data_IF_483941934863
#
_entry.id   IF_483941934863
#
_cell.length_a   1.000
_cell.length_b   1.000
_cell.length_c   1.000
_cell.angle_alpha   90.00
_cell.angle_beta   90.00
_cell.angle_gamma   90.00
#
_symmetry.space_group_name_H-M   'P 1'
#
loop_
_entity.id
_entity.type
_entity.pdbx_description
1 polymer ?
#
# COMPACT_ATOMS: atom_id res chain seq x y z
N UNK A 1 -2.49 -3.45 6.14
CA UNK A 1 -1.22 -2.42 5.99
C UNK A 1 -2.24 -1.35 5.70
N UNK A 2 -1.93 -0.05 6.57
CA UNK A 2 -2.31 1.36 5.87
C UNK A 2 -1.08 2.15 6.04
N UNK A 3 -0.04 2.53 4.73
CA UNK A 3 0.71 3.46 4.94
C UNK A 3 0.35 4.72 4.17
N UNK A 4 0.53 6.16 4.53
CA UNK A 4 0.25 7.07 4.08
C UNK A 4 1.92 7.95 3.90
N UNK A 5 2.55 8.09 2.99
CA UNK A 5 4.10 8.17 2.67
C UNK A 5 4.09 9.55 2.91
N UNK A 6 3.12 10.42 2.25
CA UNK A 6 2.74 12.01 1.83
C UNK A 6 2.72 12.46 3.28
N UNK A 7 2.49 11.43 4.73
CA UNK A 7 2.43 12.01 5.92
C UNK A 7 3.89 12.07 6.92
N UNK A 8 4.81 11.29 6.36
CA UNK A 8 5.70 11.07 6.96
C UNK A 8 7.12 11.86 6.44
N UNK A 9 7.84 12.79 7.17
CA UNK A 9 9.18 12.77 7.06
C UNK A 9 9.88 12.58 6.21
N UNK A 10 10.84 12.56 4.77
CA UNK A 10 11.18 12.37 3.60
C UNK A 10 12.40 11.27 4.25
N UNK A 11 13.21 12.18 5.55
CA UNK A 11 14.16 11.39 5.95
C UNK A 11 14.19 10.32 7.40
N UNK A 12 12.63 10.03 7.46
CA UNK A 12 12.17 8.78 8.21
C UNK A 12 11.68 7.76 7.24
N UNK A 13 11.72 7.94 5.89
CA UNK A 13 10.94 7.25 5.16
C UNK A 13 11.51 5.42 5.17
N UNK A 14 12.82 5.74 5.18
CA UNK A 14 13.66 4.28 4.73
C UNK A 14 13.69 3.48 6.62
N UNK A 15 13.75 4.33 7.25
CA UNK A 15 13.25 3.44 8.36
C UNK A 15 12.20 3.16 9.18
N UNK A 16 11.03 3.46 8.41
CA UNK A 16 9.99 2.92 8.70
C UNK A 16 9.33 2.27 7.53
N UNK A 17 10.27 1.94 6.74
CA UNK A 17 9.73 1.07 5.98
C UNK A 17 10.52 -0.15 5.71
N UNK A 18 11.86 0.16 6.87
CA UNK A 18 12.16 -0.99 7.68
C UNK A 18 11.87 -1.72 8.72
N UNK A 19 11.00 -0.64 9.45
CA UNK A 19 10.59 -0.74 10.69
C UNK A 19 9.23 -1.66 10.71
N UNK A 20 8.60 -1.13 9.34
CA UNK A 20 7.11 -1.93 8.80
C UNK A 20 7.65 -3.13 8.40
N UNK A 21 8.97 -3.67 7.84
CA UNK A 21 9.48 -5.26 7.24
C UNK A 21 8.85 -5.87 8.94
N UNK A 22 9.58 -5.61 9.65
CA UNK A 22 10.41 -5.84 10.68
C UNK A 22 8.72 -6.45 11.58
N UNK A 23 7.88 -5.44 11.59
CA UNK A 23 6.53 -5.69 12.36
C UNK A 23 6.00 -6.72 11.65
N UNK A 24 6.06 -6.64 10.28
CA UNK A 24 5.38 -7.32 9.51
C UNK A 24 5.66 -9.10 9.39
N UNK A 25 6.85 -9.01 9.41
CA UNK A 25 7.53 -10.46 10.12
C UNK A 25 7.05 -10.86 11.41
N UNK A 26 7.07 -10.32 12.63
CA UNK A 26 6.64 -11.03 14.10
C UNK A 26 5.04 -10.98 13.62
N UNK A 27 4.23 -10.47 13.06
CA UNK A 27 2.65 -10.95 12.66
C UNK A 27 2.54 -11.81 11.51
N UNK A 28 3.29 -11.88 10.59
CA UNK A 28 3.21 -13.23 9.59
C UNK A 28 3.76 -14.34 9.86
N UNK A 29 4.58 -14.43 11.22
CA UNK A 29 5.30 -15.39 11.50
C UNK A 29 4.25 -16.38 12.91
N UNK A 30 3.45 -15.68 12.96
CA UNK A 30 2.40 -16.16 14.05
C UNK A 30 2.03 -17.68 13.43
N UNK A 31 1.60 -18.77 13.86
CA UNK A 31 1.36 -19.86 13.58
C UNK A 31 -0.44 -19.77 12.83
N UNK A 32 -0.89 -18.51 13.61
CA UNK A 32 -2.35 -17.92 13.12
C UNK A 32 -2.71 -16.69 12.20
N UNK A 33 -1.30 -16.06 11.76
CA UNK A 33 -1.46 -15.40 11.29
C UNK A 33 -1.90 -15.03 9.52
N UNK A 34 -2.28 -13.89 9.22
CA UNK A 34 -2.48 -13.60 7.34
C UNK A 34 -1.47 -13.96 6.37
N UNK A 35 -1.68 -15.25 5.56
CA UNK A 35 -0.69 -15.06 4.41
C UNK A 35 -0.41 -14.38 2.87
N UNK A 36 -1.37 -13.23 3.13
CA UNK A 36 -1.64 -11.93 2.17
C UNK A 36 -1.76 -10.60 2.93
N UNK A 37 -0.93 -9.48 2.66
CA UNK A 37 -0.63 -8.37 2.74
C UNK A 37 -1.51 -7.70 2.06
N UNK A 38 -2.45 -7.37 2.67
CA UNK A 38 -2.90 -5.90 1.31
C UNK A 38 -2.28 -4.72 1.91
N UNK A 39 -2.10 -4.05 1.09
CA UNK A 39 -1.10 -2.50 1.12
C UNK A 39 -1.47 -1.43 0.76
N UNK A 40 -2.33 -0.74 1.46
CA UNK A 40 -3.02 0.79 1.34
C UNK A 40 -1.91 1.54 1.22
N UNK A 41 -1.39 2.58 0.20
CA UNK A 41 -0.70 3.71 0.07
C UNK A 41 -1.30 4.49 -0.93
N UNK A 42 -0.66 5.99 -0.69
CA UNK A 42 -0.85 6.90 -1.62
C UNK A 42 0.34 6.84 -2.55
N UNK A 43 1.39 5.95 -2.21
CA UNK A 43 2.02 6.03 -3.03
C UNK A 43 1.65 5.25 -4.63
N UNK A 44 2.22 5.66 -5.62
CA UNK A 44 1.63 4.93 -7.36
C UNK A 44 2.99 3.93 -7.25
N UNK A 45 2.41 2.95 -7.01
CA UNK A 45 3.01 2.30 -7.53
C UNK A 45 3.14 1.52 -9.12
N UNK A 46 4.25 2.14 -9.27
CA UNK A 46 4.70 2.22 -11.11
C UNK A 46 3.34 2.14 -12.08
N UNK A 47 2.20 3.11 -12.61
CA UNK A 47 1.75 3.29 -13.84
C UNK A 47 3.33 2.89 -15.08
N UNK A 48 2.61 1.64 -15.79
CA UNK A 48 3.69 0.86 -16.51
C UNK A 48 2.02 2.22 -18.02
N UNK A 49 3.22 3.12 -18.43
CA UNK A 49 2.92 4.10 -19.38
C UNK A 49 3.07 3.20 -20.77
N UNK A 50 2.22 2.69 -22.11
CA UNK A 50 2.81 1.79 -23.04
C UNK A 50 3.89 2.79 -23.61
N UNK A 51 4.25 3.69 -23.41
CA UNK A 51 5.12 4.52 -23.95
C UNK A 51 6.56 4.36 -23.73
N UNK A 52 6.96 3.50 -22.33
CA UNK A 52 8.58 3.47 -22.22
C UNK A 52 9.03 4.15 -21.24
N UNK A 53 8.35 5.41 -20.93
CA UNK A 53 8.67 6.50 -19.80
C UNK A 53 8.12 6.51 -18.70
N UNK A 54 9.32 6.38 -17.52
CA UNK A 54 8.47 6.17 -16.35
C UNK A 54 7.83 7.51 -15.66
N UNK A 55 7.01 7.86 -15.92
CA UNK A 55 6.55 8.87 -15.65
C UNK A 55 6.04 9.07 -13.75
N UNK A 56 6.38 9.81 -13.19
CA UNK A 56 6.30 9.33 -11.53
C UNK A 56 5.43 10.80 -11.34
N UNK A 57 3.69 9.95 -11.61
CA UNK A 57 3.04 10.98 -10.54
C UNK A 57 2.09 10.30 -9.51
N UNK A 58 1.40 11.06 -8.77
CA UNK A 58 0.72 11.48 -7.77
C UNK A 58 -0.76 10.74 -7.76
N UNK A 59 -0.74 9.65 -6.40
CA UNK A 59 -2.19 9.03 -6.59
C UNK A 59 -3.82 10.09 -5.92
N UNK A 60 -3.49 11.36 -5.68
CA UNK A 60 -4.07 12.28 -4.64
C UNK A 60 -3.23 13.40 -4.77
N UNK A 61 -3.79 14.33 -5.20
CA UNK A 61 -3.62 15.58 -5.40
C UNK A 61 -3.16 16.45 -4.25
N UNK A 62 -3.24 16.11 -2.97
CA UNK A 62 -2.38 15.99 -1.56
C UNK A 62 -0.98 15.28 -2.08
N UNK A 63 -0.77 14.69 -3.04
CA UNK A 63 0.89 13.86 -2.79
C UNK A 63 1.97 14.74 -3.88
N UNK A 64 2.11 15.73 -3.77
CA UNK A 64 3.26 16.72 -5.16
C UNK A 64 4.16 16.84 -5.31
N UNK A 65 5.02 15.68 -4.28
CA UNK A 65 5.99 15.74 -5.11
C UNK A 65 6.46 14.26 -4.68
N UNK A 66 6.93 13.29 -5.31
CA UNK A 66 7.48 11.89 -5.03
C UNK A 66 8.77 11.93 -5.34
N UNK A 67 9.52 11.87 -4.09
CA UNK A 67 11.01 12.09 -3.57
C UNK A 67 11.88 11.03 -4.29
N UNK A 68 13.25 10.76 -4.01
CA UNK A 68 13.97 9.39 -4.20
C UNK A 68 13.67 9.02 -2.96
N UNK A 69 13.84 9.71 -1.84
CA UNK A 69 13.61 8.57 -0.33
C UNK A 69 11.79 7.90 -0.56
N UNK A 70 10.83 8.42 -1.24
CA UNK A 70 9.59 7.82 -1.00
C UNK A 70 10.19 5.99 -2.32
N UNK A 71 10.83 6.44 -3.33
CA UNK A 71 11.05 5.21 -4.26
C UNK A 71 12.36 4.31 -3.62
N UNK A 72 13.34 4.91 -2.45
CA UNK A 72 14.44 3.78 -1.78
C UNK A 72 13.14 3.19 -0.62
N UNK A 73 12.09 3.85 -0.14
CA UNK A 73 11.51 3.18 0.71
C UNK A 73 10.58 1.90 0.77
N UNK A 74 9.83 2.46 -0.75
CA UNK A 74 8.99 1.41 -1.56
C UNK A 74 10.03 0.21 -2.03
N UNK A 75 11.26 0.36 -2.19
CA UNK A 75 11.99 -0.39 -2.84
C UNK A 75 12.68 -1.46 -1.59
N UNK A 76 12.73 -0.93 -0.45
CA UNK A 76 13.46 -1.36 1.26
C UNK A 76 11.96 -2.44 1.18
N UNK A 77 11.15 -1.76 1.34
CA UNK A 77 9.48 -2.80 1.14
C UNK A 77 9.06 -3.80 0.17
N UNK A 78 9.54 -3.63 -1.39
CA UNK A 78 9.55 -4.92 -1.70
C UNK A 78 10.63 -5.86 -2.07
N UNK A 79 11.79 -5.19 -1.84
CA UNK A 79 12.82 -6.34 -1.82
C UNK A 79 12.75 -7.03 -0.47
N UNK A 80 12.16 -6.89 0.37
CA UNK A 80 11.79 -7.85 1.44
C UNK A 80 10.79 -9.04 0.95
N UNK A 81 9.73 -8.80 0.26
CA UNK A 81 9.17 -9.49 -0.51
C UNK A 81 9.57 -10.84 -1.44
N UNK A 82 10.75 -10.35 -2.03
CA UNK A 82 11.93 -11.41 -2.92
C UNK A 82 12.75 -12.34 -2.37
N UNK A 83 12.92 -13.18 -3.34
CA UNK A 83 13.66 -14.14 -2.82
C UNK A 83 15.16 -14.31 -2.35
N UNK A 84 15.21 -13.94 -0.48
CA UNK A 84 16.36 -13.67 -0.13
C UNK A 84 15.95 -12.74 0.96
N UNK A 85 14.89 -12.05 0.81
CA UNK A 85 14.37 -10.98 1.26
C UNK A 85 13.67 -11.42 2.55
N UNK A 86 13.69 -10.63 4.19
CA UNK A 86 13.21 -11.13 5.70
C UNK A 86 11.26 -11.53 5.32
N UNK A 87 10.73 -11.20 4.17
CA UNK A 87 9.12 -11.43 4.32
C UNK A 87 9.18 -12.97 3.04
N UNK A 88 10.03 -13.15 2.68
CA UNK A 88 9.72 -13.98 1.42
C UNK A 88 9.19 -15.55 1.92
N UNK A 89 7.94 -15.80 0.30
CA UNK A 89 7.33 -16.63 0.54
C UNK A 89 5.76 -16.05 0.56
N UNK A 90 5.91 -14.78 1.63
CA UNK A 90 4.57 -14.29 1.50
C UNK A 90 4.27 -13.22 0.45
N UNK A 91 2.80 -13.24 0.73
CA UNK A 91 2.47 -12.25 -0.75
C UNK A 91 1.75 -10.69 -0.44
N UNK A 92 2.32 -10.05 -0.78
CA UNK A 92 1.82 -8.39 -1.03
C UNK A 92 0.62 -8.40 -2.14
N UNK A 93 -0.25 -7.60 -1.93
CA UNK A 93 -1.17 -7.10 -2.77
C UNK A 93 -1.61 -5.74 -2.77
N UNK A 94 -2.50 -4.92 -3.76
CA UNK A 94 -2.93 -3.36 -3.58
C UNK A 94 -4.13 -3.55 -4.54
N UNK A 95 -4.94 -2.67 -4.52
CA UNK A 95 -6.35 -2.72 -5.04
C UNK A 95 -6.04 -2.59 -6.53
N UNK A 96 -5.50 -1.98 -7.26
CA UNK A 96 -5.31 -1.84 -8.64
C UNK A 96 -4.90 -2.94 -9.03
N UNK A 97 -3.80 -3.69 -8.42
CA UNK A 97 -3.60 -4.79 -9.15
C UNK A 97 -4.61 -5.99 -8.91
N UNK A 98 -5.87 -5.97 -7.87
CA UNK A 98 -6.83 -7.02 -8.08
C UNK A 98 -7.79 -6.56 -8.63
N UNK A 99 -8.14 -5.66 -8.97
CA UNK A 99 -9.07 -4.72 -9.91
C UNK A 99 -7.98 -5.38 -11.36
N UNK A 100 -7.09 -5.19 -11.95
CA UNK A 100 -6.39 -5.92 -13.00
C UNK A 100 -6.82 -7.14 -13.35
N UNK A 101 -6.36 -7.47 -11.85
CA UNK A 101 -6.79 -9.19 -12.24
C UNK A 101 -8.24 -9.58 -12.87
N UNK A 102 -9.00 -8.60 -12.17
CA UNK A 102 -10.55 -8.73 -11.79
C UNK A 102 -11.03 -8.38 -13.75
N UNK A 103 -10.30 -7.70 -14.10
CA UNK A 103 -10.53 -6.85 -15.73
C UNK A 103 -10.20 -7.99 -16.68
N UNK A 104 -8.71 -8.95 -16.28
CA UNK A 104 -8.36 -10.03 -17.33
C UNK A 104 -9.64 -11.26 -16.96
N UNK A 105 -10.09 -11.25 -15.96
CA UNK A 105 -11.28 -12.88 -15.34
C UNK A 105 -12.57 -12.32 -16.16
N UNK A 106 -12.90 -11.37 -15.99
CA UNK A 106 -14.73 -11.28 -16.30
C UNK A 106 -14.89 -10.17 -17.15
N UNK A 107 -13.58 -10.10 -18.27
CA UNK A 107 -14.30 -9.37 -19.57
C UNK A 107 -15.20 -8.12 -19.39
N UNK A 108 -14.63 -7.27 -19.40
CA UNK A 108 -15.47 -5.69 -19.51
C UNK A 108 -16.64 -5.76 -18.51
N UNK A 109 -16.22 -5.32 -17.36
CA UNK A 109 -16.95 -4.87 -16.45
C UNK A 109 -17.12 -3.60 -16.30
N UNK A 110 -18.31 -2.42 -16.99
CA UNK A 110 -19.15 -1.21 -17.10
C UNK A 110 -18.75 -0.47 -16.22
N UNK A 111 -17.76 -0.70 -14.80
CA UNK A 111 -17.42 -0.13 -13.87
C UNK A 111 -16.45 0.09 -13.68
N UNK A 112 -15.68 0.70 -15.01
CA UNK A 112 -14.50 1.16 -14.96
C UNK A 112 -14.37 2.62 -14.42
N UNK A 113 -15.38 3.47 -14.75
CA UNK A 113 -15.03 4.93 -14.41
C UNK A 113 -15.33 4.89 -12.83
N UNK A 114 -16.24 4.11 -12.70
CA UNK A 114 -16.75 4.06 -11.19
C UNK A 114 -15.16 3.64 -10.32
N UNK A 115 -14.45 2.63 -10.60
CA UNK A 115 -13.12 1.71 -9.98
C UNK A 115 -12.01 2.51 -10.22
N UNK A 116 -12.15 3.54 -11.16
CA UNK A 116 -10.65 4.37 -11.25
C UNK A 116 -11.06 6.48 -10.53
N UNK A 117 -12.43 5.83 -9.83
CA UNK A 117 -12.49 6.87 -9.04
C UNK A 117 -11.57 7.21 -7.88
N UNK A 118 -11.36 7.89 -7.31
CA UNK A 118 -10.61 7.80 -6.12
C UNK A 118 -10.88 7.95 -4.54
N UNK A 119 -12.51 8.19 -4.53
CA UNK A 119 -13.06 8.49 -3.63
C UNK A 119 -13.58 6.63 -3.12
N UNK A 120 -14.39 5.96 -4.65
CA UNK A 120 -14.18 4.93 -4.66
C UNK A 120 -13.32 3.70 -3.90
N UNK A 121 -12.36 3.57 -4.59
CA UNK A 121 -10.71 3.17 -4.46
C UNK A 121 -10.92 2.99 -2.86
N UNK A 122 -10.91 4.22 -2.43
CA UNK A 122 -10.17 4.68 -0.76
C UNK A 122 -11.81 3.99 0.06
N UNK A 123 -13.28 3.75 -0.81
CA UNK A 123 -14.05 2.83 0.14
C UNK A 123 -13.60 1.51 0.11
N UNK A 124 -13.30 1.20 -1.10
CA UNK A 124 -13.25 -0.25 -0.97
C UNK A 124 -11.63 -1.04 0.15
N UNK A 125 -10.75 -0.10 -0.24
CA UNK A 125 -9.63 -0.13 0.52
C UNK A 125 -10.07 -0.22 2.11
N UNK A 126 -10.86 0.12 2.54
CA UNK A 126 -11.31 0.77 3.78
C UNK A 126 -12.36 -0.66 4.17
N UNK A 127 -13.44 -1.50 3.23
CA UNK A 127 -13.76 -2.34 3.45
C UNK A 127 -13.02 -3.58 3.67
N UNK A 128 -11.79 -3.48 2.58
CA UNK A 128 -11.28 -4.63 2.56
C UNK A 128 -9.88 -4.70 4.16
N UNK A 129 -9.81 -3.32 4.28
CA UNK A 129 -9.33 -3.36 5.79
C UNK A 129 -9.94 -3.40 7.17
N UNK A 130 -11.60 -3.21 6.95
CA UNK A 130 -12.26 -3.67 8.30
C UNK A 130 -12.74 -5.12 8.49
N UNK A 131 -12.38 -5.72 6.71
CA UNK A 131 -12.35 -7.09 7.18
C UNK A 131 -11.13 -7.85 7.75
N UNK A 132 -10.47 -7.22 7.74
CA UNK A 132 -8.84 -7.78 8.23
C UNK A 132 -8.60 -8.62 9.02
N UNK A 133 -8.27 -9.64 9.62
CA UNK A 133 -7.50 -10.31 10.30
C UNK A 133 -6.76 -9.22 11.53
N UNK A 134 -6.06 -8.86 10.86
CA UNK A 134 -4.59 -7.79 11.62
C UNK A 134 -4.67 -6.81 10.65
N UNK A 135 -4.67 -4.98 11.81
CA UNK A 135 -4.77 -4.13 10.37
C UNK A 135 -3.21 -3.55 11.35
N UNK A 136 -2.75 -3.49 10.32
CA UNK A 136 -1.19 -2.91 11.05
C UNK A 136 -1.41 -1.23 9.99
N UNK A 137 -1.24 -0.10 11.46
CA UNK A 137 -1.37 1.28 10.87
C UNK A 137 0.03 1.72 11.54
N UNK A 138 0.70 2.76 11.10
CA UNK A 138 1.87 3.65 11.43
C UNK A 138 2.03 4.52 12.42
N UNK A 139 3.41 3.80 13.29
CA UNK A 139 3.21 4.98 14.98
C UNK A 139 3.93 6.27 14.60
N UNK A 140 3.74 7.41 15.65
CA UNK A 140 3.69 8.38 15.04
C UNK A 140 4.62 8.97 14.42
N UNK A 141 5.78 8.55 14.53
CA UNK A 141 7.06 9.02 13.66
C UNK A 141 6.63 8.35 11.70
N UNK A 142 5.68 7.22 12.29
CA UNK A 142 5.93 6.90 10.44
C UNK A 142 4.01 7.12 9.76
N UNK A 143 3.17 7.61 10.50
CA UNK A 143 2.17 8.19 10.12
C UNK A 143 1.75 9.21 10.82
N UNK A 144 0.91 10.24 10.43
CA UNK A 144 0.08 11.32 11.70
C UNK A 144 -0.24 10.07 12.73
N UNK A 145 -0.20 10.83 13.83
CA UNK A 145 -0.77 10.64 15.41
C UNK A 145 -2.61 10.60 15.36
N UNK A 146 -3.25 11.08 14.22
CA UNK A 146 -4.97 11.33 13.98
C UNK A 146 -5.07 10.77 12.75
N UNK A 147 -5.63 9.98 12.59
CA UNK A 147 -5.86 9.36 11.72
C UNK A 147 -8.17 9.41 11.51
N UNK A 148 -8.27 10.84 11.48
CA UNK A 148 -10.10 10.94 11.68
C UNK A 148 -10.91 10.28 11.03
N UNK A 149 -10.46 9.56 10.18
CA UNK A 149 -11.07 8.24 9.57
C UNK A 149 -11.04 7.27 10.12
N UNK A 150 -10.44 6.24 10.71
CA UNK A 150 -10.83 5.29 11.43
C UNK A 150 -11.08 6.03 12.96
N UNK A 151 -11.82 6.74 13.41
CA UNK A 151 -12.39 7.22 14.57
C UNK A 151 -14.08 6.58 14.34
N UNK A 152 -14.67 6.66 13.22
CA UNK A 152 -15.91 6.27 12.32
C UNK A 152 -16.06 4.79 12.85
N UNK A 153 -15.25 3.72 12.99
CA UNK A 153 -15.26 2.55 12.56
C UNK A 153 -15.02 1.58 13.84
N UNK A 154 -15.37 2.19 15.22
CA UNK A 154 -15.36 1.70 16.17
C UNK A 154 -16.27 1.52 16.72
#
# INVERSE_FOLDING_TARGET
VHWRLERVPVENLAWCAASLVSTLRSVLDDDSGPRLVWFVTDYHTFSEQPSGVKAKSAKSGTFRAVTPEHEEAMNILQDAFQTGGDLEGYAMTELPSQIKKLRMFEGNVQLEDVLEDSGVSGILDKLVSMQSQVFVSGSRACSKTRCVFWQQVV
#
